data_IF_670320776598
#
_entry.id   IF_670320776598
#
_cell.length_a   1.000
_cell.length_b   1.000
_cell.length_c   1.000
_cell.angle_alpha   90.00
_cell.angle_beta   90.00
_cell.angle_gamma   90.00
#
_symmetry.space_group_name_H-M   'P 1'
#
loop_
_entity.id
_entity.type
_entity.pdbx_description
1 polymer ?
#
# COMPACT_ATOMS: atom_id res chain seq x y z
N UNK A 1 -29.61 22.36 8.80
CA UNK A 1 -28.26 22.26 8.28
C UNK A 1 -28.33 21.16 6.88
N UNK A 2 -28.73 21.87 5.85
CA UNK A 2 -28.85 21.07 4.97
C UNK A 2 -27.54 19.27 4.81
N UNK A 3 -27.91 18.28 4.72
CA UNK A 3 -27.66 17.00 4.79
C UNK A 3 -26.53 16.69 4.03
N UNK A 4 -25.17 17.43 4.15
CA UNK A 4 -23.70 17.28 3.69
C UNK A 4 -23.48 16.07 3.29
N UNK A 5 -24.06 15.09 3.67
CA UNK A 5 -23.54 13.65 3.88
C UNK A 5 -23.91 13.10 2.42
N UNK A 6 -22.81 12.68 1.63
CA UNK A 6 -23.02 11.52 0.54
C UNK A 6 -22.93 10.18 1.03
N UNK A 7 -24.49 9.37 0.52
CA UNK A 7 -24.86 8.29 1.41
C UNK A 7 -25.08 7.49 -0.18
N UNK A 8 -23.66 6.18 -0.23
CA UNK A 8 -23.49 5.52 -1.18
C UNK A 8 -23.56 4.24 -0.72
N UNK A 9 -24.18 3.15 -2.15
CA UNK A 9 -24.07 2.34 -2.15
C UNK A 9 -23.49 1.20 -3.36
N UNK A 10 -22.78 0.35 -2.99
CA UNK A 10 -21.78 -0.27 -3.90
C UNK A 10 -21.78 -2.06 -3.62
N UNK A 11 -21.35 -2.51 -4.67
CA UNK A 11 -21.21 -4.36 -4.48
C UNK A 11 -19.50 -4.24 -4.61
N UNK A 12 -18.92 -4.51 -3.75
CA UNK A 12 -17.39 -4.70 -3.22
C UNK A 12 -17.02 -5.65 -5.03
N UNK A 13 -16.15 -5.06 -5.72
CA UNK A 13 -15.72 -5.69 -6.85
C UNK A 13 -14.32 -6.33 -7.01
N UNK A 14 -13.32 -7.24 -7.10
CA UNK A 14 -12.32 -7.86 -7.38
C UNK A 14 -11.45 -6.98 -8.62
N UNK A 15 -12.41 -6.52 -9.49
CA UNK A 15 -11.95 -5.65 -10.35
C UNK A 15 -10.99 -4.22 -9.59
N UNK A 16 -11.37 -4.02 -8.40
CA UNK A 16 -10.84 -3.38 -8.06
C UNK A 16 -9.71 -3.35 -7.09
N UNK A 17 -9.28 -4.60 -7.07
CA UNK A 17 -7.83 -5.27 -6.07
C UNK A 17 -6.65 -3.80 -6.69
N UNK A 18 -6.64 -4.22 -7.55
CA UNK A 18 -5.42 -2.73 -8.44
C UNK A 18 -5.55 -1.66 -7.40
N UNK A 19 -6.23 -0.93 -7.34
CA UNK A 19 -6.57 0.38 -6.30
C UNK A 19 -6.71 -0.09 -4.77
N UNK A 20 -7.44 -0.82 -4.19
CA UNK A 20 -6.73 -1.12 -3.13
C UNK A 20 -5.23 -1.24 -2.51
N UNK A 21 -4.55 -2.11 -3.74
CA UNK A 21 -3.06 -2.48 -3.46
C UNK A 21 -2.34 -0.84 -3.64
N UNK A 22 -2.78 -0.36 -4.54
CA UNK A 22 -2.23 1.31 -4.59
C UNK A 22 -2.49 2.21 -3.68
N UNK A 23 -3.54 1.78 -2.65
CA UNK A 23 -3.71 2.43 -1.66
C UNK A 23 -2.98 2.38 -0.38
N UNK A 24 -2.93 0.81 -0.59
CA UNK A 24 -1.81 0.11 0.80
C UNK A 24 -0.59 0.53 0.86
N UNK A 25 -0.09 0.76 -0.52
CA UNK A 25 1.38 1.49 -0.99
C UNK A 25 1.56 3.12 -0.45
N UNK A 26 0.34 3.40 -0.26
CA UNK A 26 0.58 5.03 0.11
C UNK A 26 0.08 5.18 1.35
N UNK A 27 -0.14 4.32 2.41
CA UNK A 27 -0.76 4.20 3.60
C UNK A 27 0.71 4.53 4.37
N UNK A 28 0.28 5.47 5.64
CA UNK A 28 1.43 5.93 6.34
C UNK A 28 1.67 5.55 7.60
N UNK A 29 1.04 3.94 8.06
CA UNK A 29 1.19 3.27 8.80
C UNK A 29 1.09 1.89 8.02
N UNK A 30 1.81 0.89 7.93
CA UNK A 30 1.54 0.01 7.71
C UNK A 30 0.35 -0.86 8.57
N UNK A 31 -1.01 -1.79 7.89
CA UNK A 31 -1.62 -2.28 8.27
C UNK A 31 -0.37 -3.66 9.27
N UNK A 32 -0.30 -3.34 10.95
CA UNK A 32 0.62 -4.21 11.62
C UNK A 32 -0.59 -4.97 11.54
N UNK A 33 -0.01 -6.73 11.41
CA UNK A 33 -0.74 -7.79 12.28
C UNK A 33 -2.22 -7.53 12.81
N UNK A 34 -2.86 -7.80 11.46
CA UNK A 34 -4.56 -8.35 11.27
C UNK A 34 -4.32 -9.53 10.41
N UNK A 35 -4.62 -10.60 10.83
CA UNK A 35 -5.09 -12.00 10.23
C UNK A 35 -4.57 -12.80 9.09
N UNK A 36 -2.67 -12.94 9.83
CA UNK A 36 -2.08 -13.43 8.92
C UNK A 36 -1.77 -14.66 9.33
N UNK A 37 -1.87 -15.87 8.60
CA UNK A 37 -1.79 -16.99 9.29
C UNK A 37 -0.09 -17.73 8.57
N UNK A 38 0.17 -18.66 9.81
CA UNK A 38 1.45 -18.63 10.13
C UNK A 38 2.25 -19.61 8.31
N UNK A 39 1.25 -19.45 7.44
CA UNK A 39 1.63 -19.33 5.87
C UNK A 39 2.58 -18.55 5.47
N UNK A 40 2.25 -16.90 6.34
CA UNK A 40 2.83 -15.76 4.97
C UNK A 40 4.48 -15.17 5.81
N UNK A 41 4.19 -15.95 7.05
CA UNK A 41 5.96 -15.71 7.68
C UNK A 41 6.62 -16.58 7.25
N UNK A 42 6.22 -17.93 6.18
CA UNK A 42 6.92 -18.84 5.85
C UNK A 42 7.49 -18.34 4.21
N UNK A 43 6.36 -17.51 3.74
CA UNK A 43 6.50 -17.24 2.11
C UNK A 43 7.53 -15.90 2.67
N UNK A 44 6.71 -14.74 3.26
CA UNK A 44 8.66 -14.42 3.25
C UNK A 44 9.54 -14.41 3.76
N UNK A 45 9.89 -15.40 4.69
CA UNK A 45 11.43 -16.17 5.20
C UNK A 45 11.58 -17.00 4.10
N UNK A 46 11.03 -17.68 3.02
CA UNK A 46 11.31 -18.58 1.95
C UNK A 46 11.99 -17.31 0.89
N UNK A 47 10.70 -16.12 0.59
CA UNK A 47 11.27 -15.30 0.15
C UNK A 47 12.49 -14.63 0.06
N UNK A 48 13.31 -13.88 1.30
CA UNK A 48 13.91 -13.26 1.87
C UNK A 48 14.99 -14.77 1.23
N UNK A 49 15.48 -15.93 1.76
CA UNK A 49 16.26 -16.60 1.32
C UNK A 49 15.97 -16.95 0.09
N UNK A 50 15.25 -16.74 -1.04
CA UNK A 50 15.76 -16.75 -2.13
C UNK A 50 16.39 -15.18 -2.87
N UNK A 51 15.77 -14.32 -2.13
CA UNK A 51 16.92 -13.00 -2.75
C UNK A 51 18.02 -13.05 -2.51
N UNK A 52 17.90 -13.87 -0.99
CA UNK A 52 19.42 -13.37 -0.45
C UNK A 52 20.38 -14.71 -1.75
N UNK A 53 20.10 -15.92 -2.07
CA UNK A 53 20.95 -16.72 -2.91
C UNK A 53 20.87 -15.61 -4.37
N UNK A 54 19.99 -15.28 -4.50
CA UNK A 54 20.72 -14.76 -6.01
C UNK A 54 20.99 -13.26 -6.03
N UNK A 55 20.86 -12.67 -4.67
CA UNK A 55 22.28 -11.75 -4.53
C UNK A 55 23.25 -11.81 -4.30
N UNK A 56 23.51 -13.15 -3.71
CA UNK A 56 25.03 -13.99 -3.63
C UNK A 56 25.21 -14.34 -4.77
N UNK A 57 24.52 -14.79 -5.73
CA UNK A 57 24.94 -15.49 -7.54
C UNK A 57 25.04 -13.81 -8.61
N UNK A 58 24.07 -13.05 -7.64
CA UNK A 58 24.96 -11.89 -8.66
C UNK A 58 25.94 -10.82 -8.47
N UNK A 59 26.29 -10.93 -7.04
CA UNK A 59 28.12 -10.57 -6.37
C UNK A 59 28.80 -11.58 -7.41
N UNK A 60 28.82 -13.34 -7.16
CA UNK A 60 30.03 -13.90 -8.12
C UNK A 60 29.52 -13.29 -9.60
N UNK A 61 28.50 -13.31 -9.82
CA UNK A 61 28.80 -12.84 -11.28
C UNK A 61 29.41 -12.16 -11.25
N UNK A 62 29.22 -10.72 -10.74
CA UNK A 62 30.22 -9.32 -11.13
C UNK A 62 31.48 -9.31 -10.85
N UNK A 63 31.86 -9.98 -9.63
CA UNK A 63 32.76 -10.15 -9.18
C UNK A 63 33.76 -11.39 -10.55
N UNK A 64 33.32 -12.24 -11.25
CA UNK A 64 34.09 -13.53 -11.50
C UNK A 64 33.86 -11.91 -13.44
N UNK A 65 33.53 -11.41 -13.90
CA UNK A 65 33.52 -11.44 -15.13
C UNK A 65 34.36 -9.78 -14.99
N UNK A 66 34.07 -9.26 -13.66
CA UNK A 66 35.47 -8.03 -13.61
C UNK A 66 36.69 -8.55 -13.72
N UNK A 67 37.04 -9.55 -12.89
CA UNK A 67 38.66 -10.47 -13.27
C UNK A 67 39.39 -10.37 -14.28
N UNK A 68 38.27 -10.61 -15.71
CA UNK A 68 39.50 -11.19 -16.69
C UNK A 68 39.81 -9.63 -17.52
N UNK A 69 39.35 -8.36 -17.26
CA UNK A 69 39.27 -7.40 -17.82
C UNK A 69 40.09 -6.45 -16.92
N UNK A 70 40.99 -6.87 -16.23
CA UNK A 70 42.37 -5.90 -15.70
C UNK A 70 43.90 -6.17 -16.03
N UNK A 71 44.75 -5.75 -16.60
CA UNK A 71 45.74 -6.07 -16.64
C UNK A 71 47.04 -6.05 -15.35
N UNK A 72 47.08 -7.05 -15.12
CA UNK A 72 48.06 -7.28 -13.66
C UNK A 72 47.66 -7.51 -12.24
N UNK A 73 46.62 -9.42 -12.57
CA UNK A 73 45.97 -9.69 -11.17
C UNK A 73 47.34 -10.04 -9.91
N UNK A 74 48.05 -9.28 -9.65
CA UNK A 74 49.15 -10.40 -8.52
C UNK A 74 50.47 -9.49 -7.50
N UNK A 75 49.82 -7.93 -7.37
CA UNK A 75 50.66 -7.24 -6.05
C UNK A 75 50.40 -6.58 -5.44
N UNK A 76 48.47 -5.98 -5.65
CA UNK A 76 48.34 -4.71 -4.66
C UNK A 76 47.17 -4.80 -3.94
N UNK A 77 46.62 -4.79 -3.20
CA UNK A 77 45.31 -5.44 -2.21
C UNK A 77 44.62 -3.91 -2.10
N UNK A 78 45.19 -2.82 -2.08
CA UNK A 78 44.12 -1.67 -1.71
C UNK A 78 43.58 -1.33 -2.31
N UNK A 79 43.67 -0.97 -4.31
CA UNK A 79 42.83 -0.34 -5.06
C UNK A 79 41.74 -1.59 -5.48
N UNK A 80 41.65 -2.45 -4.81
CA UNK A 80 40.84 -4.13 -5.53
C UNK A 80 39.40 -4.41 -4.77
N UNK A 81 39.71 -3.86 -3.67
CA UNK A 81 37.83 -4.03 -3.40
C UNK A 81 37.66 -3.26 -3.72
N UNK A 82 37.60 -1.77 -4.13
CA UNK A 82 36.93 -0.62 -4.34
C UNK A 82 35.98 -0.21 -5.65
N UNK A 83 36.86 -0.76 -6.92
CA UNK A 83 36.14 -0.68 -7.73
C UNK A 83 34.96 -1.96 -8.28
N UNK A 84 34.95 -2.98 -8.29
CA UNK A 84 33.43 -3.67 -8.02
C UNK A 84 32.76 -3.87 -7.21
N UNK A 85 32.94 -3.12 -5.88
CA UNK A 85 32.44 -3.47 -4.72
C UNK A 85 30.92 -2.67 -5.04
N UNK A 86 31.34 -1.55 -5.32
CA UNK A 86 29.83 -0.37 -5.11
C UNK A 86 28.91 -1.06 -6.27
N UNK A 87 29.28 -1.55 -7.26
CA UNK A 87 28.56 -1.72 -8.20
C UNK A 87 27.92 -3.16 -8.04
N UNK A 88 28.58 -4.01 -7.56
CA UNK A 88 27.87 -5.05 -6.34
C UNK A 88 26.89 -4.78 -5.63
N UNK A 89 27.58 -3.94 -4.82
CA UNK A 89 26.60 -2.92 -3.60
C UNK A 89 25.23 -2.74 -4.46
N UNK A 90 25.27 -2.26 -4.99
CA UNK A 90 23.65 -1.39 -6.23
C UNK A 90 23.18 -2.83 -6.92
N UNK A 91 23.79 -3.76 -7.55
CA UNK A 91 23.23 -4.53 -7.79
C UNK A 91 22.46 -5.69 -6.67
N UNK A 92 22.81 -5.88 -5.53
CA UNK A 92 22.58 -6.45 -4.58
C UNK A 92 21.31 -5.80 -3.82
N UNK A 93 21.58 -4.11 -4.07
CA UNK A 93 20.67 -3.39 -3.33
C UNK A 93 19.43 -3.23 -4.10
N UNK A 94 19.48 -3.25 -5.36
CA UNK A 94 18.76 -3.85 -6.49
C UNK A 94 17.34 -4.62 -6.31
N UNK A 95 18.13 -5.85 -6.63
CA UNK A 95 17.53 -6.76 -6.35
C UNK A 95 17.07 -7.04 -5.06
N UNK A 96 17.17 -6.75 -3.88
CA UNK A 96 16.44 -7.18 -2.63
C UNK A 96 16.09 -5.97 -2.76
N UNK A 97 15.64 -4.54 -3.31
CA UNK A 97 14.62 -3.77 -3.24
C UNK A 97 13.69 -3.99 -4.18
N UNK A 98 13.71 -4.97 -5.76
CA UNK A 98 12.57 -5.09 -6.83
C UNK A 98 11.85 -6.32 -5.79
N UNK A 99 12.93 -7.30 -5.25
CA UNK A 99 12.22 -8.26 -4.16
C UNK A 99 11.10 -8.17 -3.98
N UNK A 100 11.50 -6.79 -2.37
CA UNK A 100 10.68 -6.72 -1.42
C UNK A 100 9.26 -6.20 -1.83
N UNK A 101 9.44 -5.24 -2.64
CA UNK A 101 8.60 -4.26 -3.58
C UNK A 101 7.64 -5.70 -4.25
N UNK A 102 8.28 -6.41 -4.96
CA UNK A 102 7.46 -7.52 -5.55
C UNK A 102 6.23 -8.64 -4.53
N UNK A 103 7.19 -8.54 -3.12
CA UNK A 103 6.49 -9.22 -2.24
C UNK A 103 5.24 -8.44 -1.65
N UNK A 104 5.54 -7.65 -1.31
CA UNK A 104 4.71 -6.34 -0.63
C UNK A 104 3.61 -6.16 -1.53
N UNK A 105 3.69 -6.40 -2.67
CA UNK A 105 2.65 -6.01 -3.89
C UNK A 105 1.98 -7.40 -3.69
N UNK A 106 2.93 -8.49 -3.46
CA UNK A 106 1.77 -9.75 -3.42
C UNK A 106 0.74 -9.76 -2.19
N UNK A 107 1.64 -9.43 -1.02
CA UNK A 107 0.61 -9.54 0.35
C UNK A 107 -0.42 -8.55 0.25
N UNK A 108 -0.09 -7.48 -0.59
CA UNK A 108 -1.49 -6.59 -0.54
C UNK A 108 -2.65 -7.09 -1.39
N UNK A 109 -1.66 -7.83 -2.81
CA UNK A 109 -3.61 -8.36 -3.46
C UNK A 109 -3.84 -9.23 -2.35
N UNK A 110 -3.23 -10.42 -1.97
CA UNK A 110 -3.98 -11.33 -1.17
C UNK A 110 -4.75 -10.99 -0.36
N UNK A 111 -4.36 -9.59 0.91
CA UNK A 111 -5.36 -8.55 1.65
C UNK A 111 -6.20 -8.24 0.86
N UNK A 112 -6.46 -7.50 -0.16
CA UNK A 112 -7.36 -6.90 -0.86
C UNK A 112 -8.25 -8.35 -0.96
N UNK A 113 -8.14 -9.32 -2.00
CA UNK A 113 -8.98 -10.02 -2.26
C UNK A 113 -9.62 -10.76 -0.44
N UNK A 114 -8.70 -10.89 0.10
CA UNK A 114 -9.44 -11.69 1.29
C UNK A 114 -10.40 -10.08 2.22
N UNK A 115 -10.14 -9.26 1.90
CA UNK A 115 -11.44 -7.73 2.50
C UNK A 115 -12.41 -8.04 1.46
N UNK A 116 -12.54 -8.22 0.25
CA UNK A 116 -13.40 -8.02 -1.01
C UNK A 116 -14.41 -9.58 -0.47
N UNK A 117 -14.01 -10.45 -0.35
CA UNK A 117 -14.39 -11.99 -0.44
C UNK A 117 -14.94 -11.81 1.05
N UNK A 118 -14.07 -11.48 2.22
CA UNK A 118 -14.93 -11.01 3.44
C UNK A 118 -16.24 -10.15 3.51
N UNK A 119 -16.32 -8.80 3.01
CA UNK A 119 -17.24 -8.07 2.80
C UNK A 119 -18.46 -8.85 2.16
N UNK A 120 -18.41 -9.01 1.04
CA UNK A 120 -18.91 -10.50 -0.15
C UNK A 120 -19.69 -11.04 0.85
N UNK A 121 -19.53 -12.17 1.66
CA UNK A 121 -20.04 -13.33 2.56
C UNK A 121 -20.72 -12.41 3.16
N UNK A 122 -20.66 -11.68 4.11
CA UNK A 122 -21.68 -11.09 5.39
C UNK A 122 -22.64 -9.93 4.28
N UNK A 123 -22.04 -9.01 3.72
CA UNK A 123 -23.04 -7.96 3.24
C UNK A 123 -23.19 -7.75 1.47
N UNK A 124 -23.85 -8.44 0.63
CA UNK A 124 -23.96 -8.43 -0.51
C UNK A 124 -23.87 -7.06 -1.51
N UNK A 125 -24.58 -6.22 -0.79
CA UNK A 125 -23.85 -4.46 -0.36
C UNK A 125 -23.53 -3.81 0.54
N UNK A 126 -22.10 -2.60 0.55
CA UNK A 126 -21.77 -2.16 1.17
C UNK A 126 -22.02 -0.82 1.26
N UNK A 127 -22.57 -0.33 2.28
CA UNK A 127 -23.78 1.38 2.59
C UNK A 127 -22.66 2.01 3.61
N UNK A 128 -22.08 2.85 2.45
CA UNK A 128 -21.26 4.50 2.83
C UNK A 128 -21.42 5.67 3.21
N UNK A 129 -21.30 6.18 4.29
CA UNK A 129 -21.95 7.44 4.30
C UNK A 129 -20.47 8.50 4.50
N UNK A 130 -20.34 9.55 3.50
CA UNK A 130 -19.41 9.96 3.54
C UNK A 130 -19.86 11.55 3.90
N UNK A 131 -19.60 11.95 5.43
CA UNK A 131 -19.78 13.50 5.83
C UNK A 131 -18.76 14.76 6.50
N UNK A 132 -19.49 15.48 7.17
CA UNK A 132 -18.43 16.23 8.29
C UNK A 132 -18.04 15.30 9.10
N UNK A 133 -18.47 14.51 10.07
CA UNK A 133 -18.37 13.79 10.60
C UNK A 133 -17.01 12.63 10.87
N UNK A 134 -17.14 12.41 9.51
CA UNK A 134 -15.97 11.23 9.10
C UNK A 134 -16.51 10.67 7.82
N UNK A 135 -15.80 9.40 7.66
CA UNK A 135 -16.49 7.95 6.63
C UNK A 135 -17.11 7.00 7.91
N UNK A 136 -18.01 6.76 7.35
CA UNK A 136 -18.87 5.60 8.02
C UNK A 136 -19.00 4.06 6.79
N UNK A 137 -18.73 3.12 7.14
CA UNK A 137 -19.51 2.12 6.79
C UNK A 137 -20.24 0.94 7.35
N UNK A 138 -21.39 0.75 6.65
CA UNK A 138 -22.35 0.16 7.85
C UNK A 138 -22.36 -1.48 7.16
N UNK A 139 -22.09 -2.30 7.28
CA UNK A 139 -22.13 -3.89 6.82
C UNK A 139 -23.17 -4.32 7.97
N UNK A 140 -23.43 -5.51 7.43
CA UNK A 140 -24.40 -6.46 8.23
C UNK A 140 -23.97 -7.11 9.78
N UNK A 141 -22.52 -7.31 9.89
CA UNK A 141 -22.17 -7.27 10.97
C UNK A 141 -21.68 -6.51 11.76
N UNK A 142 -21.00 -5.35 11.23
CA UNK A 142 -20.21 -4.40 12.20
C UNK A 142 -20.45 -3.17 10.98
N UNK A 143 -20.21 -1.88 11.89
CA UNK A 143 -20.24 -0.79 11.10
C UNK A 143 -18.83 -0.06 11.78
N UNK A 144 -18.02 0.35 10.42
CA UNK A 144 -16.48 1.07 10.67
C UNK A 144 -17.04 2.47 10.54
N UNK A 145 -16.55 3.14 11.23
CA UNK A 145 -16.33 4.71 11.97
C UNK A 145 -14.54 5.22 11.85
N UNK A 146 -14.57 5.79 11.00
CA UNK A 146 -13.40 6.81 10.29
C UNK A 146 -13.57 8.04 10.50
N UNK A 147 -12.71 8.72 11.22
CA UNK A 147 -12.55 10.75 11.55
C UNK A 147 -11.39 10.83 10.55
N UNK A 148 -11.76 12.15 9.96
CA UNK A 148 -10.86 12.86 8.89
C UNK A 148 -9.68 13.23 9.37
N UNK A 149 -9.95 13.08 11.20
CA UNK A 149 -8.12 13.24 11.97
C UNK A 149 -7.60 12.12 11.42
N UNK A 150 -7.63 10.72 10.81
CA UNK A 150 -6.91 9.45 10.43
C UNK A 150 -6.74 9.83 8.72
N UNK A 151 -7.22 10.73 8.04
CA UNK A 151 -7.19 10.56 6.48
C UNK A 151 -5.91 11.39 6.31
N UNK A 152 -5.65 10.38 5.51
CA UNK A 152 -3.67 11.48 5.18
C UNK A 152 -4.13 10.99 3.57
N UNK A 153 -4.52 10.86 2.22
CA UNK A 153 -4.87 11.13 1.16
C UNK A 153 -6.18 10.73 0.30
N UNK A 154 -6.22 11.00 -0.46
CA UNK A 154 -7.04 10.16 -1.84
C UNK A 154 -6.74 10.49 -2.79
N UNK A 155 -6.85 9.14 -3.85
CA UNK A 155 -5.92 9.03 -4.84
C UNK A 155 -6.97 8.58 -5.82
N UNK A 156 -7.16 9.40 -7.04
CA UNK A 156 -8.04 8.91 -7.60
C UNK A 156 -7.81 8.55 -9.46
N UNK A 157 -7.60 6.63 -9.26
CA UNK A 157 -7.76 6.44 -9.81
C UNK A 157 -8.50 6.41 -11.56
N UNK A 158 -9.01 5.82 -12.19
CA UNK A 158 -10.01 6.38 -13.12
C UNK A 158 -11.03 5.46 -13.27
N UNK A 159 -10.83 4.71 -12.05
CA UNK A 159 -12.97 3.84 -11.92
C UNK A 159 -12.77 4.16 -10.42
N UNK A 160 -11.80 4.47 -9.59
CA UNK A 160 -12.07 4.71 -8.48
C UNK A 160 -11.82 5.91 -7.53
N UNK A 161 -12.44 5.99 -6.67
CA UNK A 161 -11.79 6.98 -5.67
C UNK A 161 -11.42 5.98 -4.63
N UNK A 162 -9.91 6.35 -4.21
CA UNK A 162 -9.17 5.46 -2.64
C UNK A 162 -9.24 6.49 -1.62
N UNK A 163 -9.54 6.53 -0.51
CA UNK A 163 -9.46 6.51 0.54
C UNK A 163 -8.34 6.16 0.97
N UNK A 164 -7.76 6.68 1.66
CA UNK A 164 -6.21 6.03 2.69
C UNK A 164 -6.24 6.46 4.11
N UNK A 165 -6.61 5.71 4.73
CA UNK A 165 -6.44 6.33 6.28
C UNK A 165 -5.42 5.73 7.20
N UNK A 166 -4.92 6.13 8.33
CA UNK A 166 -3.84 5.47 9.06
C UNK A 166 -4.75 4.20 9.47
N UNK A 167 -4.09 3.03 9.00
CA UNK A 167 -4.27 2.03 9.41
C UNK A 167 -5.61 1.22 8.70
N UNK A 168 -6.41 2.10 7.54
CA UNK A 168 -7.10 0.91 6.67
C UNK A 168 -7.25 1.58 5.47
N UNK A 169 -7.52 0.99 4.33
CA UNK A 169 -7.78 1.35 2.86
C UNK A 169 -9.18 1.63 2.47
N UNK A 170 -10.44 2.33 2.60
CA UNK A 170 -11.04 2.43 1.31
C UNK A 170 -11.02 2.50 -0.08
N UNK A 171 -12.03 1.48 -0.62
CA UNK A 171 -11.97 1.89 -2.47
C UNK A 171 -13.67 2.11 -2.39
N UNK A 172 -13.87 2.96 -3.54
CA UNK A 172 -15.09 3.33 -3.77
C UNK A 172 -15.55 3.37 -5.19
N UNK A 173 -16.09 2.55 -6.43
CA UNK A 173 -16.67 2.69 -8.00
C UNK A 173 -16.38 4.12 -7.93
N UNK A 174 -16.04 4.62 -9.14
CA UNK A 174 -16.65 6.02 -9.21
C UNK A 174 -18.04 6.16 -10.40
N UNK A 175 -18.54 4.87 -10.65
CA UNK A 175 -19.83 4.50 -10.98
C UNK A 175 -21.06 4.69 -9.83
N UNK A 176 -20.49 4.23 -8.61
CA UNK A 176 -21.17 4.44 -7.53
C UNK A 176 -21.09 5.75 -6.68
N UNK A 177 -20.56 7.17 -6.99
CA UNK A 177 -20.22 8.40 -6.64
C UNK A 177 -21.45 9.40 -6.97
N UNK A 178 -22.30 10.03 -6.66
CA UNK A 178 -23.49 10.94 -6.99
C UNK A 178 -22.69 11.95 -7.92
N UNK A 179 -21.88 12.45 -7.73
CA UNK A 179 -20.25 13.54 -7.92
C UNK A 179 -19.43 13.13 -8.39
N UNK A 180 -18.78 14.07 -9.17
CA UNK A 180 -17.66 13.23 -9.47
C UNK A 180 -16.27 13.22 -8.42
N UNK A 181 -15.59 12.40 -8.62
CA UNK A 181 -14.00 11.54 -7.61
C UNK A 181 -13.10 13.19 -7.11
N UNK A 182 -13.21 13.98 -7.74
CA UNK A 182 -12.65 15.24 -7.44
C UNK A 182 -13.15 16.27 -6.47
N UNK A 183 -14.54 16.36 -6.81
CA UNK A 183 -15.41 16.95 -5.96
C UNK A 183 -15.54 16.55 -4.82
N UNK A 184 -15.30 15.14 -4.27
CA UNK A 184 -15.78 14.48 -3.13
C UNK A 184 -14.53 14.87 -2.48
N UNK A 185 -13.50 14.40 -3.22
CA UNK A 185 -12.23 14.92 -2.41
C UNK A 185 -12.03 16.25 -2.18
N UNK A 186 -12.60 17.16 -2.47
CA UNK A 186 -12.38 18.74 -1.84
C UNK A 186 -13.39 19.16 -0.51
N UNK A 187 -14.75 18.23 -1.20
CA UNK A 187 -15.31 18.28 0.17
C UNK A 187 -14.58 17.60 1.58
N UNK A 188 -14.04 16.47 1.32
CA UNK A 188 -13.27 15.65 2.66
C UNK A 188 -12.12 16.78 2.95
N UNK A 189 -11.62 17.32 2.24
CA UNK A 189 -9.96 18.18 2.66
C UNK A 189 -10.53 19.54 3.23
N UNK A 190 -12.33 19.98 2.52
CA UNK A 190 -12.62 20.58 3.39
C UNK A 190 -13.09 20.39 4.85
N UNK A 191 -13.70 19.58 4.91
CA UNK A 191 -14.31 18.95 6.39
C UNK A 191 -12.77 18.33 7.18
N UNK A 192 -11.66 18.08 6.78
CA UNK A 192 -10.57 17.51 7.32
C UNK A 192 -9.84 18.99 7.57
N UNK A 193 -9.93 19.79 7.39
CA UNK A 193 -9.27 21.21 7.46
C UNK A 193 -10.38 21.62 8.36
N UNK A 194 -11.51 21.78 8.55
CA UNK A 194 -12.43 22.09 9.76
C UNK A 194 -12.62 21.30 10.83
N UNK A 195 -12.03 20.00 10.54
CA UNK A 195 -11.89 19.00 12.29
C UNK A 195 -10.83 19.33 12.53
N UNK A 196 -9.44 19.68 11.64
CA UNK A 196 -8.03 19.77 12.37
C UNK A 196 -7.96 21.47 13.37
N UNK A 197 -9.16 22.24 12.79
CA UNK A 197 -8.58 23.46 13.61
C UNK A 197 -9.56 23.32 14.90
N UNK A 198 -10.33 22.26 15.13
CA UNK A 198 -11.29 21.87 16.48
C UNK A 198 -10.02 20.76 17.31
N UNK A 199 -9.15 20.25 16.69
CA UNK A 199 -8.04 19.62 17.26
C UNK A 199 -7.02 20.54 17.79
N UNK A 200 -6.98 21.78 17.76
CA UNK A 200 -6.14 22.16 18.03
C UNK A 200 -6.47 22.81 19.40
N UNK A 201 -5.17 22.82 20.71
CA UNK A 201 -5.31 23.08 21.89
C UNK A 201 -5.75 24.47 21.87
N UNK A 202 -7.15 24.81 23.00
CA UNK A 202 -7.52 26.61 23.07
C UNK A 202 -6.37 26.32 24.02
N UNK A 203 -6.00 27.71 22.91
CA UNK A 203 -4.83 28.29 23.65
C UNK A 203 -5.32 29.43 25.32
#
# INVERSE_FOLDING_TARGET
MADDTISISFTPDPKHVPSYVYGYQNQAYENYSMIFDKSWARHFSSARVKLSIFAGLAAAFIYSISLPWFPGVWPVVGYWVFAPAPIVALAIWFIIWQGARREAKSYYEVLAHWNIAHERMYSPQTQIEIGPQGYKQVTRLDTVQLSWARYHLAITPPDSLVLVFHGTVVVIPSSALPIAPKDVVEKINHWCTAQQKELLPLS
#
